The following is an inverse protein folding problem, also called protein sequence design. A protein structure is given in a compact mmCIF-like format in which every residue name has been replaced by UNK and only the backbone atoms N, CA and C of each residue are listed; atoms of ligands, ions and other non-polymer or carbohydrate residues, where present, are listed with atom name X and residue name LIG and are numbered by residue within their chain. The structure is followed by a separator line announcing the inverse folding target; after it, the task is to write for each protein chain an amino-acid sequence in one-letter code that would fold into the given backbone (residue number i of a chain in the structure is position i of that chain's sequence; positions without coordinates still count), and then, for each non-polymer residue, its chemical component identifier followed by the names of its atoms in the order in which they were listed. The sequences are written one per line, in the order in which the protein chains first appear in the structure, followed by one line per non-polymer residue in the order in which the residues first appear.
data_IF_866012315718
#
_entry.id   IF_866012315718
#
_cell.length_a   1.000
_cell.length_b   1.000
_cell.length_c   1.000
_cell.angle_alpha   90.00
_cell.angle_beta   90.00
_cell.angle_gamma   90.00
#
_symmetry.space_group_name_H-M   'P 1'
#
loop_
_entity.id
_entity.type
_entity.pdbx_description
1 polymer ?
#
# COMPACT_ATOMS: atom_id res chain seq x y z
N UNK A 1 -26.30 -41.17 9.83
CA UNK A 1 -24.85 -41.30 9.03
C UNK A 1 -25.05 -39.21 9.75
N UNK A 2 -23.81 -39.18 10.76
CA UNK A 2 -23.61 -37.94 11.02
C UNK A 2 -22.91 -36.84 10.05
N UNK A 3 -23.57 -35.88 9.48
CA UNK A 3 -23.11 -35.25 8.32
C UNK A 3 -21.93 -34.43 8.94
N UNK A 4 -20.18 -34.90 8.83
CA UNK A 4 -19.46 -34.02 9.59
C UNK A 4 -19.85 -32.47 8.84
N UNK A 5 -20.21 -31.75 9.58
CA UNK A 5 -19.72 -30.14 9.50
C UNK A 5 -18.42 -29.70 9.12
N UNK A 6 -18.60 -29.70 7.52
CA UNK A 6 -17.22 -29.06 7.16
C UNK A 6 -17.07 -27.69 8.19
N UNK A 7 -15.60 -27.73 8.69
CA UNK A 7 -15.23 -26.56 9.54
C UNK A 7 -15.49 -25.02 8.31
N UNK A 8 -16.16 -23.96 9.08
CA UNK A 8 -16.26 -23.14 7.65
C UNK A 8 -15.28 -22.29 7.54
N UNK A 9 -15.38 -22.13 6.18
CA UNK A 9 -14.70 -21.75 5.46
C UNK A 9 -13.65 -20.19 5.84
N UNK A 10 -12.57 -20.14 6.16
CA UNK A 10 -12.01 -18.90 6.39
C UNK A 10 -11.35 -18.12 5.05
N UNK A 11 -10.92 -16.63 5.17
CA UNK A 11 -10.15 -15.67 3.80
C UNK A 11 -9.27 -14.92 4.39
N UNK A 12 -8.36 -15.25 3.72
CA UNK A 12 -7.05 -14.08 4.30
C UNK A 12 -7.08 -13.20 2.66
N UNK A 13 -7.23 -12.52 2.79
CA UNK A 13 -6.94 -11.40 1.61
C UNK A 13 -4.91 -10.16 2.02
N UNK A 14 -4.28 -10.39 1.29
CA UNK A 14 -3.53 -9.79 0.80
C UNK A 14 -3.40 -8.73 0.14
N UNK A 15 -3.53 -7.86 0.19
CA UNK A 15 -3.82 -6.52 -1.04
C UNK A 15 -2.53 -5.87 -1.01
N UNK A 16 -1.88 -6.25 -2.21
CA UNK A 16 -0.27 -6.04 -2.77
C UNK A 16 -0.65 -4.93 -3.70
N UNK A 17 -0.83 -3.74 -3.12
CA UNK A 17 -1.31 -1.99 -3.76
C UNK A 17 -0.39 -2.10 -5.32
N UNK A 18 -1.15 -1.53 -6.36
CA UNK A 18 -0.31 -1.89 -7.66
C UNK A 18 0.59 -2.73 -7.94
N UNK A 19 0.99 -3.86 -7.80
CA UNK A 19 2.00 -4.99 -8.26
C UNK A 19 1.32 -5.29 -9.80
N UNK A 20 2.77 -4.91 -9.93
CA UNK A 20 2.22 -4.78 -12.03
C UNK A 20 2.59 -6.31 -12.03
N UNK A 21 1.98 -7.49 -12.80
CA UNK A 21 1.81 -8.41 -13.32
C UNK A 21 3.11 -8.63 -14.08
N UNK A 22 3.46 -7.69 -14.71
CA UNK A 22 4.81 -7.86 -15.75
C UNK A 22 6.16 -8.40 -14.78
N UNK A 23 6.34 -7.94 -13.55
CA UNK A 23 7.17 -7.88 -12.57
C UNK A 23 7.50 -9.36 -12.32
N UNK A 24 5.84 -9.57 -11.62
CA UNK A 24 5.31 -11.01 -10.97
C UNK A 24 5.53 -12.23 -11.79
N UNK A 25 5.53 -12.05 -12.99
CA UNK A 25 5.46 -13.04 -14.26
C UNK A 25 7.13 -13.32 -14.38
N UNK A 26 8.21 -12.06 -14.54
CA UNK A 26 8.87 -11.85 -15.07
C UNK A 26 9.95 -13.21 -13.77
N UNK A 27 9.70 -12.55 -11.95
CA UNK A 27 10.39 -12.99 -11.36
C UNK A 27 10.00 -14.66 -11.20
N UNK A 28 8.79 -14.62 -11.32
CA UNK A 28 8.30 -16.22 -11.06
C UNK A 28 9.08 -17.36 -11.90
N UNK A 29 9.18 -16.56 -13.52
CA UNK A 29 9.89 -17.46 -14.39
C UNK A 29 11.41 -17.57 -14.45
N UNK A 30 11.91 -16.49 -13.56
CA UNK A 30 13.79 -16.55 -12.94
C UNK A 30 13.30 -17.78 -11.94
N UNK A 31 12.70 -18.26 -11.01
CA UNK A 31 12.67 -18.86 -10.16
C UNK A 31 13.35 -17.72 -8.84
N UNK A 32 13.04 -16.38 -8.42
CA UNK A 32 12.91 -15.94 -7.30
C UNK A 32 12.04 -15.52 -6.38
N UNK A 33 10.37 -16.56 -7.06
CA UNK A 33 9.53 -16.08 -5.91
C UNK A 33 8.62 -17.41 -5.95
N UNK A 34 9.48 -17.98 -4.95
CA UNK A 34 8.99 -19.62 -5.03
C UNK A 34 7.56 -19.92 -4.50
N UNK A 35 7.07 -19.12 -3.68
CA UNK A 35 6.01 -18.70 -2.60
C UNK A 35 4.79 -18.24 -3.96
N UNK A 36 4.74 -17.23 -4.77
CA UNK A 36 3.95 -17.24 -5.55
C UNK A 36 4.00 -18.16 -6.94
N UNK A 37 5.10 -18.80 -7.21
CA UNK A 37 5.11 -19.60 -8.00
C UNK A 37 4.31 -20.62 -7.58
N UNK A 38 4.18 -21.39 -6.40
CA UNK A 38 3.25 -22.78 -5.73
C UNK A 38 1.74 -21.91 -5.76
N UNK A 39 2.00 -21.04 -5.50
CA UNK A 39 -0.35 -19.96 -5.66
C UNK A 39 -0.32 -20.07 -6.69
N UNK A 40 0.78 -20.11 -7.99
CA UNK A 40 0.32 -20.15 -9.49
C UNK A 40 -0.18 -21.51 -10.04
N UNK A 41 1.06 -22.21 -9.33
CA UNK A 41 0.37 -23.94 -9.56
C UNK A 41 -0.24 -24.46 -9.09
N UNK A 42 -0.40 -24.45 -7.82
CA UNK A 42 -1.73 -25.13 -7.13
C UNK A 42 -3.29 -24.38 -6.73
N UNK A 43 -3.30 -22.67 -7.11
CA UNK A 43 -4.28 -21.76 -7.01
C UNK A 43 -5.16 -21.42 -8.62
N UNK A 44 -5.90 -20.42 -9.10
CA UNK A 44 -6.38 -19.83 -9.74
C UNK A 44 -5.66 -18.13 -10.24
N UNK A 45 -5.10 -18.17 -11.09
CA UNK A 45 -4.79 -16.52 -11.48
C UNK A 45 -5.95 -15.69 -12.23
N UNK A 46 -6.64 -14.75 -11.32
CA UNK A 46 -7.95 -14.21 -12.11
C UNK A 46 -7.37 -12.82 -12.58
N UNK A 47 -7.66 -12.19 -13.38
CA UNK A 47 -7.84 -11.05 -14.11
C UNK A 47 -9.14 -10.39 -13.68
N UNK A 48 -8.78 -9.11 -13.19
CA UNK A 48 -10.00 -8.25 -12.25
C UNK A 48 -10.52 -7.29 -13.42
N UNK A 49 -11.43 -6.89 -14.15
CA UNK A 49 -11.25 -5.02 -14.86
C UNK A 49 -12.30 -4.37 -14.35
N UNK A 50 -12.37 -3.41 -14.58
CA UNK A 50 -13.35 -2.13 -13.61
C UNK A 50 -13.69 -2.32 -14.80
N UNK A 51 -15.60 -2.55 -14.11
CA UNK A 51 -16.69 -2.18 -15.26
C UNK A 51 -16.54 -0.55 -15.90
N UNK A 52 -17.06 -0.76 -17.29
CA UNK A 52 -17.08 0.68 -17.83
C UNK A 52 -15.95 1.39 -17.78
N UNK A 53 -14.57 0.42 -18.04
CA UNK A 53 -13.94 1.40 -18.01
C UNK A 53 -12.98 0.72 -19.44
N UNK A 54 -12.91 2.07 -20.26
CA UNK A 54 -12.10 1.63 -21.83
C UNK A 54 -11.08 2.76 -21.67
N UNK A 55 -9.99 1.79 -22.08
CA UNK A 55 -8.58 2.21 -22.11
C UNK A 55 -8.31 3.15 -23.11
N UNK A 56 -8.75 3.18 -24.34
CA UNK A 56 -9.01 4.03 -25.35
C UNK A 56 -9.29 5.21 -25.39
N UNK A 57 -10.51 5.51 -24.33
CA UNK A 57 -10.95 7.02 -24.27
C UNK A 57 -9.97 7.70 -23.63
N UNK A 58 -9.17 9.03 -24.23
CA UNK A 58 -8.57 9.56 -23.90
C UNK A 58 -8.35 10.20 -22.31
N UNK A 59 -9.55 10.03 -21.32
CA UNK A 59 -9.29 10.66 -19.90
C UNK A 59 -9.64 9.08 -19.62
N UNK A 60 -9.83 8.09 -19.83
CA UNK A 60 -10.07 6.84 -18.69
C UNK A 60 -8.83 6.74 -17.83
N UNK A 61 -7.67 7.32 -17.92
CA UNK A 61 -6.64 6.90 -17.13
C UNK A 61 -7.10 7.84 -15.84
N UNK A 62 -7.58 8.64 -15.89
CA UNK A 62 -8.09 9.77 -14.55
C UNK A 62 -8.43 9.23 -13.37
N UNK A 63 -9.34 8.54 -13.91
CA UNK A 63 -10.17 7.50 -12.80
C UNK A 63 -9.69 6.84 -12.09
N UNK A 64 -8.53 6.31 -12.47
CA UNK A 64 -7.88 4.84 -12.19
C UNK A 64 -6.86 5.08 -11.19
N UNK A 65 -7.35 5.36 -9.96
CA UNK A 65 -6.41 5.69 -8.95
C UNK A 65 -6.54 4.62 -7.58
N UNK A 66 -5.80 4.78 -6.94
CA UNK A 66 -5.69 3.29 -5.81
C UNK A 66 -7.32 3.75 -4.96
N UNK A 67 -7.62 4.62 -4.71
CA UNK A 67 -8.57 5.65 -3.33
C UNK A 67 -9.80 5.36 -4.47
N UNK A 68 -10.11 5.05 -6.14
CA UNK A 68 -11.24 4.93 -6.19
C UNK A 68 -11.39 3.38 -6.77
N UNK A 69 -9.99 2.25 -7.56
CA UNK A 69 -10.55 1.24 -7.54
C UNK A 69 -10.64 0.19 -6.77
N UNK A 70 -9.57 0.30 -5.44
CA UNK A 70 -9.95 -0.43 -4.15
C UNK A 70 -11.10 -0.48 -3.67
N UNK A 71 -11.86 0.66 -3.42
CA UNK A 71 -13.17 0.88 -2.82
C UNK A 71 -14.01 -0.01 -3.56
N UNK A 72 -13.91 -0.04 -5.39
CA UNK A 72 -14.98 -0.77 -6.00
C UNK A 72 -14.00 -2.17 -5.64
N UNK A 73 -13.01 -2.54 -5.35
CA UNK A 73 -13.24 -3.89 -5.44
C UNK A 73 -13.66 -4.47 -3.72
N UNK A 74 -13.44 -3.59 -3.33
CA UNK A 74 -14.45 -3.96 -1.69
C UNK A 74 -15.56 -3.83 -1.56
N UNK A 75 -16.62 -3.30 -2.42
CA UNK A 75 -18.12 -2.89 -2.33
C UNK A 75 -18.55 -4.00 -3.90
N UNK A 76 -18.11 -4.43 -4.46
CA UNK A 76 -18.40 -4.82 -6.01
C UNK A 76 -19.21 -3.58 -6.70
N UNK A 77 -19.14 -2.13 -6.45
CA UNK A 77 -20.00 -1.12 -7.02
C UNK A 77 -18.46 -0.48 -7.94
N UNK A 78 -19.36 0.16 -9.25
CA UNK A 78 -18.35 0.80 -10.14
C UNK A 78 -18.35 2.16 -9.27
N UNK A 79 -17.15 3.19 -9.80
CA UNK A 79 -16.57 4.49 -9.83
C UNK A 79 -17.85 5.37 -9.22
N UNK A 80 -18.49 5.22 -10.17
CA UNK A 80 -20.08 6.35 -10.91
C UNK A 80 -21.30 5.84 -9.60
N UNK A 81 -21.48 4.44 -8.83
CA UNK A 81 -22.22 3.84 -7.61
C UNK A 81 -21.76 4.35 -6.16
N UNK A 82 -20.25 4.37 -6.65
CA UNK A 82 -19.57 4.80 -4.72
C UNK A 82 -19.54 5.97 -4.92
N UNK A 83 -19.53 6.69 -5.92
CA UNK A 83 -19.06 8.04 -5.93
C UNK A 83 -17.93 9.04 -5.77
N UNK A 84 -16.95 8.12 -5.20
CA UNK A 84 -15.64 8.23 -4.92
C UNK A 84 -14.74 8.32 -5.90
N UNK A 85 -13.72 9.71 -5.87
CA UNK A 85 -13.09 10.31 -7.28
C UNK A 85 -11.40 10.54 -7.12
N UNK A 86 -11.09 10.35 -5.46
CA UNK A 86 -9.69 10.57 -4.98
C UNK A 86 -9.64 10.46 -3.42
N UNK A 87 -8.33 10.90 -3.32
CA UNK A 87 -8.18 10.74 -1.74
C UNK A 87 -8.64 11.82 -0.88
N UNK A 88 -8.31 11.44 0.15
CA UNK A 88 -9.07 12.60 1.05
C UNK A 88 -11.00 13.12 1.24
N UNK A 89 -11.69 12.32 0.67
CA UNK A 89 -13.20 12.57 0.62
C UNK A 89 -13.42 11.70 1.51
N UNK A 90 -14.64 12.00 2.22
CA UNK A 90 -15.63 10.88 3.01
C UNK A 90 -15.76 10.00 2.45
N UNK A 91 -15.79 8.92 3.28
CA UNK A 91 -15.71 7.66 2.75
C UNK A 91 -17.34 6.83 2.92
N UNK A 92 -18.71 7.76 3.46
CA UNK A 92 -19.76 7.11 3.75
C UNK A 92 -20.61 6.93 3.07
N UNK A 93 -20.49 6.92 1.90
CA UNK A 93 -21.09 6.07 0.60
C UNK A 93 -20.67 5.17 0.66
N UNK A 94 -19.83 4.54 1.13
CA UNK A 94 -19.39 3.07 0.96
C UNK A 94 -19.41 2.11 2.38
N UNK A 95 -20.13 2.92 3.55
CA UNK A 95 -20.29 2.62 4.70
C UNK A 95 -21.47 1.40 4.96
N UNK A 96 -20.90 0.27 5.37
CA UNK A 96 -22.30 -0.89 5.26
C UNK A 96 -22.02 -1.63 3.70
N UNK A 97 -21.25 -1.32 3.35
CA UNK A 97 -21.56 -2.20 1.70
C UNK A 97 -19.69 -2.39 1.38
N UNK A 98 -18.87 -2.27 2.31
CA UNK A 98 -17.74 -3.12 1.81
C UNK A 98 -18.19 -4.62 2.59
N UNK A 99 -17.29 -5.50 2.02
CA UNK A 99 -17.03 -6.97 2.41
C UNK A 99 -17.12 -7.65 3.71
N UNK A 100 -16.28 -6.54 4.94
CA UNK A 100 -15.54 -6.74 5.75
C UNK A 100 -17.19 -6.18 6.62
N UNK A 101 -17.86 -5.17 6.04
CA UNK A 101 -19.04 -4.22 6.62
C UNK A 101 -20.15 -5.09 6.46
N UNK A 102 -20.38 -6.00 5.65
CA UNK A 102 -21.51 -7.15 5.15
C UNK A 102 -21.47 -8.39 6.27
N UNK A 103 -19.96 -8.49 6.42
CA UNK A 103 -19.81 -9.87 6.99
C UNK A 103 -20.07 -9.81 8.58
N UNK A 104 -19.32 -8.50 9.11
CA UNK A 104 -19.44 -8.01 10.35
C UNK A 104 -21.05 -8.24 11.04
N UNK A 105 -21.92 -7.48 10.21
CA UNK A 105 -23.45 -7.41 10.37
C UNK A 105 -24.27 -8.72 9.88
N UNK A 106 -23.74 -9.63 9.74
CA UNK A 106 -24.17 -10.95 9.47
C UNK A 106 -23.44 -11.98 10.78
N UNK A 107 -22.87 -11.32 11.70
CA UNK A 107 -21.59 -12.03 12.82
C UNK A 107 -20.92 -13.21 12.42
N UNK A 108 -19.87 -13.12 11.42
CA UNK A 108 -19.08 -13.28 10.61
C UNK A 108 -17.69 -12.56 11.38
N UNK A 109 -16.37 -13.44 11.84
CA UNK A 109 -15.68 -12.06 12.57
C UNK A 109 -14.90 -12.20 11.52
N UNK A 110 -14.44 -10.30 11.56
CA UNK A 110 -13.88 -10.04 10.74
C UNK A 110 -12.46 -9.06 11.24
N UNK A 111 -11.41 -9.34 9.99
CA UNK A 111 -9.93 -8.44 10.16
C UNK A 111 -9.77 -7.62 9.42
N UNK A 112 -9.35 -6.45 9.38
CA UNK A 112 -9.18 -5.49 8.84
C UNK A 112 -8.01 -4.73 8.92
N UNK A 113 -6.69 -3.82 8.55
CA UNK A 113 -5.79 -3.74 8.77
C UNK A 113 -5.07 -2.81 7.28
N UNK A 114 -4.90 -1.52 7.48
CA UNK A 114 -4.40 -0.54 6.54
C UNK A 114 -5.61 -1.20 4.90
N UNK A 115 -6.32 -1.42 4.86
CA UNK A 115 -7.47 -1.53 3.37
C UNK A 115 -7.23 0.39 3.41
N UNK A 116 -7.27 0.58 1.92
CA UNK A 116 -7.47 1.94 1.55
C UNK A 116 -9.04 2.22 1.81
N UNK A 117 -9.38 3.56 2.32
CA UNK A 117 -10.87 4.26 2.49
C UNK A 117 -11.52 3.34 3.57
N UNK A 118 -10.88 2.59 4.12
CA UNK A 118 -11.49 1.80 5.44
C UNK A 118 -11.91 2.95 6.78
N UNK A 119 -11.05 3.91 6.87
CA UNK A 119 -11.66 5.22 7.92
C UNK A 119 -13.10 5.49 7.94
N UNK A 120 -13.72 5.90 8.94
CA UNK A 120 -13.68 5.42 9.88
C UNK A 120 -14.00 3.92 10.64
N UNK A 121 -13.10 3.33 11.58
CA UNK A 121 -13.08 2.24 12.10
C UNK A 121 -14.20 1.73 12.11
N UNK A 122 -15.37 0.73 11.56
CA UNK A 122 -16.32 0.62 12.20
C UNK A 122 -16.69 -0.91 12.31
N UNK A 123 -17.86 -1.63 12.66
CA UNK A 123 -18.35 -2.42 13.43
C UNK A 123 -19.57 -2.48 14.18
N UNK A 124 -20.36 -3.80 13.57
CA UNK A 124 -21.39 -4.06 14.14
C UNK A 124 -21.19 -5.24 15.38
N UNK A 125 -20.36 -5.49 15.99
CA UNK A 125 -19.80 -6.37 17.22
C UNK A 125 -19.16 -7.91 16.76
N UNK A 126 -18.64 -8.15 15.20
CA UNK A 126 -17.77 -9.43 14.84
C UNK A 126 -16.60 -8.83 14.52
N UNK A 127 -16.05 -7.53 14.27
CA UNK A 127 -14.77 -7.49 14.31
C UNK A 127 -13.74 -7.99 15.13
N UNK A 128 -13.04 -8.59 14.58
CA UNK A 128 -11.76 -9.08 16.12
C UNK A 128 -10.82 -7.91 15.75
N UNK A 129 -10.31 -7.13 14.80
CA UNK A 129 -9.57 -5.85 14.79
C UNK A 129 -10.13 -5.44 13.23
N UNK A 130 -9.70 -4.03 13.51
CA UNK A 130 -9.94 -2.81 12.48
C UNK A 130 -9.01 -1.77 12.91
N UNK A 131 -7.65 -1.67 11.48
CA UNK A 131 -7.05 -0.58 11.54
C UNK A 131 -6.77 -0.16 10.22
N UNK A 132 -7.40 1.24 10.33
CA UNK A 132 -7.58 2.00 8.82
C UNK A 132 -6.04 2.05 8.45
N UNK A 133 -6.04 2.61 7.27
CA UNK A 133 -5.16 3.00 6.60
C UNK A 133 -4.10 4.11 7.44
N UNK A 134 -2.94 4.41 6.78
CA UNK A 134 -2.02 5.58 7.43
C UNK A 134 -2.53 6.45 7.66
N UNK A 135 -3.43 6.63 6.01
CA UNK A 135 -4.12 8.05 5.56
C UNK A 135 -5.04 8.62 6.58
N UNK A 136 -5.31 7.81 7.35
CA UNK A 136 -6.30 8.42 8.11
C UNK A 136 -6.83 9.59 8.82
N UNK A 137 -7.90 10.80 9.33
CA UNK A 137 -7.42 11.84 10.14
C UNK A 137 -7.76 11.31 11.57
N UNK A 138 -7.79 10.61 12.09
CA UNK A 138 -6.79 9.93 13.39
C UNK A 138 -6.72 8.30 13.86
N UNK A 139 -5.88 8.04 14.65
CA UNK A 139 -5.28 7.13 14.46
C UNK A 139 -6.31 6.24 15.91
N UNK A 140 -7.57 6.53 15.45
CA UNK A 140 -9.16 5.16 15.63
C UNK A 140 -8.54 4.29 15.14
N UNK A 141 -8.85 2.88 15.84
CA UNK A 141 -9.29 1.44 15.61
C UNK A 141 -9.38 0.66 16.71
N UNK A 142 -9.16 -0.54 16.17
CA UNK A 142 -9.82 -1.12 17.37
C UNK A 142 -8.95 -2.62 16.96
N UNK A 143 -8.57 -3.29 18.20
CA UNK A 143 -8.67 -3.02 19.34
C UNK A 143 -7.41 -1.67 19.74
N UNK A 144 -7.66 -1.60 21.44
CA UNK A 144 -6.62 -0.85 21.48
C UNK A 144 -5.22 -1.02 21.63
N UNK A 145 -4.55 -2.43 21.49
CA UNK A 145 -3.88 -2.99 21.32
C UNK A 145 -2.96 -2.88 20.32
N UNK A 146 -3.76 -2.74 19.47
CA UNK A 146 -3.15 -1.97 17.52
C UNK A 146 -3.22 -0.43 17.54
N UNK A 147 -3.47 0.40 18.35
CA UNK A 147 -3.13 2.01 18.54
C UNK A 147 -1.98 2.28 18.43
N UNK A 148 -1.12 1.38 18.79
CA UNK A 148 0.01 2.11 19.05
C UNK A 148 0.59 1.95 17.70
N UNK A 149 0.71 1.04 16.76
CA UNK A 149 0.83 1.02 15.56
C UNK A 149 -0.13 1.96 14.61
N UNK A 150 -1.13 2.17 14.88
CA UNK A 150 -1.78 3.13 13.36
C UNK A 150 -1.23 4.48 14.29
N UNK A 151 -0.95 5.30 15.51
CA UNK A 151 -0.33 6.18 15.69
C UNK A 151 0.77 6.78 14.68
N UNK A 152 1.69 5.49 14.89
CA UNK A 152 3.04 5.63 14.21
C UNK A 152 2.62 5.40 12.60
N UNK A 153 1.76 4.68 12.11
CA UNK A 153 1.55 5.25 10.88
C UNK A 153 0.68 6.06 10.49
N UNK A 154 -0.31 6.86 11.07
CA UNK A 154 -0.48 8.19 10.69
C UNK A 154 0.30 9.44 11.39
N UNK A 155 1.37 9.38 12.08
CA UNK A 155 2.28 10.41 12.56
C UNK A 155 3.32 9.92 11.01
N UNK A 156 3.48 8.94 10.90
CA UNK A 156 4.40 8.87 9.57
C UNK A 156 3.88 9.37 8.48
N UNK A 157 2.31 9.33 7.99
CA UNK A 157 1.91 9.73 6.84
C UNK A 157 2.09 11.28 7.01
N UNK A 158 1.47 12.07 7.75
CA UNK A 158 1.26 13.58 7.76
C UNK A 158 2.43 13.73 8.23
N UNK A 159 4.01 13.46 8.50
CA UNK A 159 5.50 14.11 8.32
C UNK A 159 6.24 13.68 7.46
N UNK A 160 5.52 13.03 6.21
CA UNK A 160 6.73 12.42 5.65
C UNK A 160 7.29 13.44 4.62
N UNK A 161 6.95 14.74 4.75
CA UNK A 161 7.79 15.80 3.92
C UNK A 161 8.11 16.60 4.91
N UNK A 162 8.09 16.62 6.09
CA UNK A 162 8.92 17.44 7.21
C UNK A 162 10.10 17.12 7.69
N UNK A 163 10.76 17.76 8.13
CA UNK A 163 12.34 17.42 8.49
C UNK A 163 12.43 16.70 9.69
N UNK A 164 12.65 15.21 9.41
CA UNK A 164 12.10 14.33 10.65
C UNK A 164 13.02 14.30 12.20
N UNK A 165 14.20 15.74 11.65
CA UNK A 165 14.99 15.70 12.94
C UNK A 165 14.16 16.80 14.20
N UNK A 166 13.06 17.02 13.95
CA UNK A 166 12.36 18.16 14.37
C UNK A 166 11.73 16.71 15.44
N UNK A 167 11.04 16.12 14.70
CA UNK A 167 10.29 15.28 15.45
C UNK A 167 10.35 13.49 15.86
N UNK A 168 12.12 13.42 15.77
CA UNK A 168 12.98 12.75 15.92
C UNK A 168 12.27 11.81 17.34
N UNK A 169 12.24 12.64 18.42
CA UNK A 169 12.59 12.12 19.88
C UNK A 169 10.77 11.15 19.77
N UNK A 170 9.95 11.79 19.68
CA UNK A 170 8.32 11.69 18.55
C UNK A 170 8.21 10.49 17.94
N UNK A 171 8.80 10.18 16.65
CA UNK A 171 8.77 9.32 16.17
C UNK A 171 9.78 8.14 16.41
N UNK A 172 10.76 7.99 17.78
CA UNK A 172 11.48 7.05 17.97
C UNK A 172 10.22 6.68 19.12
N UNK A 173 9.53 7.56 20.01
CA UNK A 173 8.55 6.88 21.29
C UNK A 173 7.25 6.04 20.59
N UNK A 174 7.03 6.60 19.46
CA UNK A 174 5.72 5.74 18.74
C UNK A 174 6.43 5.02 18.35
N UNK A 175 7.66 4.48 17.81
CA UNK A 175 8.09 3.15 17.12
C UNK A 175 8.20 2.69 18.33
N UNK A 176 8.92 2.81 18.94
CA UNK A 176 9.20 1.97 20.41
C UNK A 176 7.47 1.31 21.22
N UNK A 177 6.56 2.00 21.22
CA UNK A 177 4.85 1.64 21.39
C UNK A 177 4.76 0.46 20.16
N UNK A 178 5.27 0.34 19.18
CA UNK A 178 4.41 -0.65 18.36
C UNK A 178 4.56 -2.05 18.48
N UNK A 179 5.67 -1.98 19.89
CA UNK A 179 5.87 -3.32 20.51
C UNK A 179 5.00 -3.95 21.28
N UNK A 180 3.89 -3.39 21.34
CA UNK A 180 2.39 -3.72 21.77
C UNK A 180 1.15 -4.02 21.15
N UNK A 181 1.76 -3.72 19.49
CA UNK A 181 0.97 -4.09 18.71
C UNK A 181 1.79 -5.01 17.84
N UNK A 182 2.50 -5.74 18.11
CA UNK A 182 3.39 -6.81 17.89
C UNK A 182 4.40 -6.53 16.98
N UNK A 183 5.32 -5.48 16.82
CA UNK A 183 6.10 -5.48 16.22
C UNK A 183 7.40 -5.99 17.02
N UNK A 184 8.20 -6.58 16.13
CA UNK A 184 9.24 -7.35 16.15
C UNK A 184 10.27 -6.71 16.45
N UNK A 185 11.27 -6.78 17.69
CA UNK A 185 12.62 -5.80 18.24
C UNK A 185 12.93 -5.79 17.05
N UNK A 186 13.46 -6.76 16.00
CA UNK A 186 14.58 -6.65 14.73
C UNK A 186 13.98 -5.48 14.22
N UNK A 187 12.49 -5.34 13.80
CA UNK A 187 11.99 -4.63 12.80
C UNK A 187 12.29 -2.54 13.67
N UNK A 188 11.99 -2.77 14.58
CA UNK A 188 12.07 -1.40 15.52
C UNK A 188 13.57 -1.07 15.67
N UNK A 189 14.59 -1.91 15.98
CA UNK A 189 16.21 -1.59 15.78
C UNK A 189 16.34 -1.68 14.33
N UNK A 190 16.15 -2.30 13.44
CA UNK A 190 16.47 -1.56 12.09
C UNK A 190 15.55 -0.13 11.35
N UNK A 191 14.48 -0.10 11.90
CA UNK A 191 13.86 1.19 11.65
C UNK A 191 14.39 1.94 12.33
N UNK A 192 14.82 2.45 13.07
CA UNK A 192 15.59 2.83 14.55
C UNK A 192 17.40 3.60 13.40
N UNK A 193 17.84 2.32 13.22
CA UNK A 193 19.49 2.23 12.35
C UNK A 193 19.29 3.13 10.68
N UNK A 194 17.68 3.25 10.48
CA UNK A 194 17.76 3.48 8.86
C UNK A 194 18.20 4.96 9.22
N UNK A 195 18.01 6.08 9.89
CA UNK A 195 17.89 7.31 10.08
C UNK A 195 19.64 7.63 10.17
N UNK A 196 20.58 7.24 11.01
CA UNK A 196 21.81 7.33 10.96
C UNK A 196 22.39 6.71 9.59
N UNK A 197 22.11 5.56 9.42
CA UNK A 197 22.75 5.17 7.94
C UNK A 197 21.96 5.67 6.49
N UNK A 198 21.11 6.48 6.83
CA UNK A 198 20.34 6.74 5.48
C UNK A 198 21.68 8.47 5.46
N UNK A 199 21.62 8.88 6.40
CA UNK A 199 22.81 10.02 7.05
C UNK A 199 24.49 9.80 6.11
N UNK A 200 24.53 8.41 6.85
CA UNK A 200 25.76 7.81 5.87
C UNK A 200 26.33 7.51 4.53
N UNK A 201 25.05 6.72 4.64
CA UNK A 201 24.82 6.49 3.17
C UNK A 201 24.05 7.64 1.79
N UNK A 202 23.25 8.17 2.05
CA UNK A 202 22.64 9.13 1.43
C UNK A 202 21.15 8.52 0.63
N UNK A 203 21.23 8.78 -0.44
CA UNK A 203 20.42 8.09 -1.17
C UNK A 203 20.01 7.11 -1.60
N UNK A 204 21.15 6.55 -1.25
CA UNK A 204 20.83 4.46 -1.41
C UNK A 204 20.21 4.01 -0.67
N UNK A 205 20.24 4.65 0.92
CA UNK A 205 19.33 3.53 1.89
C UNK A 205 17.52 4.16 1.68
N UNK A 206 17.43 5.16 0.78
CA UNK A 206 16.11 5.96 0.52
C UNK A 206 15.00 4.52 0.42
N UNK A 207 15.35 3.40 -0.62
CA UNK A 207 14.57 2.57 -0.99
C UNK A 207 14.26 1.85 0.16
N UNK A 208 15.22 1.34 1.24
CA UNK A 208 14.75 0.93 2.52
C UNK A 208 13.70 1.79 3.57
N UNK A 209 13.65 2.66 3.88
CA UNK A 209 13.25 3.54 4.13
C UNK A 209 11.87 2.89 4.04
N UNK A 210 11.43 3.09 2.85
CA UNK A 210 9.91 2.65 1.94
C UNK A 210 9.30 1.30 2.66
N UNK A 211 10.38 0.77 2.43
CA UNK A 211 10.30 -1.23 3.04
C UNK A 211 9.85 -1.23 4.55
N UNK A 212 10.00 0.02 5.49
CA UNK A 212 9.67 0.01 6.75
C UNK A 212 8.58 -0.16 7.49
N UNK A 213 7.68 0.47 6.77
CA UNK A 213 6.23 0.49 6.98
C UNK A 213 5.81 -0.37 6.34
N UNK A 214 5.88 -1.44 5.94
CA UNK A 214 5.55 -2.46 5.42
C UNK A 214 5.79 -3.57 6.60
N UNK A 215 7.31 -3.81 6.95
CA UNK A 215 7.34 -4.68 8.09
C UNK A 215 6.61 -4.49 9.24
N UNK A 216 6.54 -3.10 9.50
CA UNK A 216 5.88 -2.91 11.13
C UNK A 216 4.36 -3.47 11.10
N UNK A 217 3.78 -3.21 9.46
CA UNK A 217 2.66 -3.57 9.57
C UNK A 217 2.39 -4.98 9.65
N UNK A 218 3.38 -5.45 8.66
CA UNK A 218 3.28 -7.05 8.75
C UNK A 218 3.40 -7.30 9.51
N UNK A 219 4.16 -7.49 10.91
CA UNK A 219 4.60 -7.86 12.07
C UNK A 219 3.14 -7.77 13.05
N UNK A 220 2.67 -6.54 12.67
CA UNK A 220 1.25 -6.33 13.44
C UNK A 220 0.21 -7.35 13.31
N UNK A 221 0.10 -7.34 11.63
CA UNK A 221 -0.90 -7.83 10.93
C UNK A 221 -0.67 -9.85 11.67
N UNK A 222 0.55 -10.24 11.57
CA UNK A 222 0.54 -11.57 11.70
C UNK A 222 0.72 -11.95 13.37
N UNK A 223 0.41 -10.75 14.26
CA UNK A 223 0.35 -10.67 15.73
C UNK A 223 -1.32 -10.80 16.00
N UNK A 224 -1.83 -9.86 15.00
CA UNK A 224 -3.35 -9.66 15.26
C UNK A 224 -4.25 -11.03 14.96
N UNK A 225 -3.33 -11.29 13.33
CA UNK A 225 -4.15 -12.75 12.45
C UNK A 225 -3.99 -13.67 13.75
N UNK A 226 -2.58 -13.88 14.00
CA UNK A 226 -1.90 -15.41 15.30
C UNK A 226 -3.32 -15.51 16.47
N UNK A 227 -3.40 -14.36 17.01
CA UNK A 227 -4.35 -14.16 18.02
C UNK A 227 -5.84 -14.25 18.00
N UNK A 228 -6.31 -13.36 17.26
CA UNK A 228 -7.34 -13.30 16.76
C UNK A 228 -8.19 -14.24 15.69
N UNK A 229 -7.59 -14.75 14.49
CA UNK A 229 -7.98 -15.80 13.88
C UNK A 229 -9.18 -14.94 13.24
N UNK A 230 -9.98 -13.86 12.73
CA UNK A 230 -10.70 -14.08 11.99
C UNK A 230 -11.25 -14.93 11.00
N UNK A 231 -12.42 -14.90 10.43
CA UNK A 231 -13.04 -15.77 9.34
C UNK A 231 -12.58 -15.16 8.10
N UNK A 232 -12.72 -13.58 8.13
CA UNK A 232 -12.05 -13.04 6.94
C UNK A 232 -11.02 -11.91 7.66
N UNK A 233 -9.62 -11.87 6.64
CA UNK A 233 -8.67 -11.00 7.28
C UNK A 233 -8.15 -10.65 6.35
N UNK A 234 -8.23 -8.95 5.96
CA UNK A 234 -6.94 -8.48 4.91
C UNK A 234 -6.36 -7.24 5.54
N UNK A 235 -4.99 -7.56 5.14
CA UNK A 235 -3.51 -6.42 5.28
C UNK A 235 -3.34 -5.97 3.92
N UNK A 236 -3.09 -4.39 4.10
CA UNK A 236 -2.77 -3.59 2.86
C UNK A 236 -1.26 -3.29 2.63
N UNK A 237 -0.59 -3.31 1.98
CA UNK A 237 0.59 -3.70 1.77
C UNK A 237 0.99 -2.17 0.51
N UNK A 238 2.05 -1.29 0.53
CA UNK A 238 2.12 -0.70 -0.28
C UNK A 238 3.81 -0.47 -1.21
N UNK A 239 4.43 -1.48 -0.12
CA UNK A 239 5.97 -1.37 -0.74
C UNK A 239 6.05 -1.68 -2.23
N UNK A 240 5.74 -2.24 -2.88
CA UNK A 240 5.44 -2.77 -4.38
C UNK A 240 5.01 -1.66 -4.97
N UNK A 241 4.57 -0.80 -4.84
CA UNK A 241 3.97 0.52 -5.16
C UNK A 241 4.90 1.07 -5.52
N UNK A 242 5.51 1.82 -4.19
CA UNK A 242 6.77 2.56 -4.06
C UNK A 242 7.58 2.43 -4.93
N UNK A 243 8.11 0.79 -4.82
CA UNK A 243 9.30 0.68 -5.69
C UNK A 243 9.09 0.77 -6.65
N UNK A 244 7.92 0.25 -7.42
CA UNK A 244 7.29 0.76 -8.74
C UNK A 244 7.56 2.10 -9.45
N UNK A 245 6.72 2.93 -8.49
CA UNK A 245 6.86 4.56 -9.41
C UNK A 245 8.01 4.80 -9.10
N UNK A 246 9.32 4.36 -8.08
CA UNK A 246 10.41 4.87 -8.29
C UNK A 246 11.62 4.59 -8.95
N UNK A 247 11.73 3.55 -8.88
CA UNK A 247 13.04 2.54 -9.63
C UNK A 247 12.41 1.28 -10.78
N UNK A 248 11.50 1.80 -11.34
CA UNK A 248 11.05 1.00 -12.96
C UNK A 248 12.16 1.14 -13.56
N UNK A 249 12.48 2.79 -13.79
CA UNK A 249 13.22 2.95 -14.91
C UNK A 249 14.88 2.79 -14.42
N UNK A 250 14.98 2.16 -12.97
CA UNK A 250 16.66 1.99 -13.07
C UNK A 250 16.11 0.29 -13.13
N UNK A 251 15.20 -0.68 -12.95
CA UNK A 251 14.45 -1.48 -13.08
C UNK A 251 14.65 -2.09 -14.35
N UNK A 252 14.39 -1.72 -15.72
CA UNK A 252 14.41 -1.52 -17.15
C UNK A 252 14.31 -0.55 -17.80
N UNK A 253 15.70 0.12 -17.84
CA UNK A 253 16.23 1.62 -18.55
C UNK A 253 15.96 1.59 -20.03
N UNK A 254 15.94 0.34 -20.51
CA UNK A 254 15.87 0.02 -21.96
C UNK A 254 14.38 0.58 -22.84
N UNK A 255 13.31 0.58 -21.89
CA UNK A 255 11.85 1.18 -22.04
C UNK A 255 12.06 2.38 -21.47
N UNK A 256 12.74 3.01 -21.63
CA UNK A 256 12.86 4.79 -20.93
C UNK A 256 13.67 5.17 -21.88
N UNK A 257 14.64 4.39 -22.68
CA UNK A 257 15.41 5.42 -23.67
C UNK A 257 15.06 5.50 -24.91
N UNK A 258 14.06 4.90 -25.82
CA UNK A 258 12.95 5.09 -26.59
C UNK A 258 12.04 5.84 -26.96
N UNK A 259 11.96 6.43 -25.22
CA UNK A 259 10.32 7.45 -24.92
C UNK A 259 10.95 9.04 -24.96
N UNK A 260 12.07 8.56 -24.49
CA UNK A 260 12.55 10.41 -24.32
C UNK A 260 12.65 10.99 -25.21
N UNK A 261 11.79 12.24 -25.15
CA UNK A 261 12.00 13.53 -25.87
C UNK A 261 13.05 14.02 -25.80
N UNK A 262 13.45 15.02 -26.70
CA UNK A 262 14.96 15.63 -26.16
C UNK A 262 14.98 16.78 -25.01
N UNK A 263 13.64 17.27 -24.87
CA UNK A 263 13.18 18.02 -23.41
C UNK A 263 13.30 17.03 -22.04
N UNK A 264 12.91 15.84 -22.28
CA UNK A 264 13.52 15.16 -20.82
C UNK A 264 14.74 14.63 -20.63
N UNK A 265 15.47 14.55 -21.95
CA UNK A 265 16.71 14.39 -21.98
C UNK A 265 17.61 15.55 -21.15
N UNK A 266 16.84 16.79 -21.25
CA UNK A 266 17.38 18.02 -20.21
C UNK A 266 16.96 17.60 -18.43
N UNK A 267 16.10 17.18 -18.52
CA UNK A 267 15.31 16.95 -17.08
C UNK A 267 16.33 15.89 -16.44
N UNK A 268 16.68 14.69 -17.32
CA UNK A 268 17.77 13.63 -16.78
C UNK A 268 19.50 14.02 -17.23
N UNK A 269 19.41 15.26 -16.10
CA UNK A 269 21.25 15.39 -16.60
C UNK A 269 22.31 14.57 -15.87
N UNK A 270 23.36 14.88 -17.10
CA UNK A 270 24.51 13.82 -17.28
C UNK A 270 24.32 12.51 -17.33
N UNK A 271 24.49 11.92 -18.50
CA UNK A 271 25.06 9.99 -18.24
C UNK A 271 25.95 9.55 -17.30
N UNK A 272 26.65 9.76 -16.92
CA UNK A 272 26.93 9.36 -15.44
C UNK A 272 26.30 9.62 -14.62
N UNK A 273 25.19 10.46 -13.70
CA UNK A 273 24.16 10.26 -13.06
C UNK A 273 23.44 9.42 -13.06
N UNK A 274 22.50 8.86 -13.95
CA UNK A 274 21.78 8.17 -14.89
C UNK A 274 22.47 6.54 -14.85
N UNK A 275 23.80 6.65 -15.26
CA UNK A 275 24.18 5.46 -14.52
C UNK A 275 24.42 4.54 -13.55
N UNK A 276 24.74 5.64 -12.38
CA UNK A 276 24.84 5.88 -11.36
C UNK A 276 23.52 5.33 -10.27
N UNK A 277 22.34 5.83 -10.94
CA UNK A 277 21.01 5.63 -10.84
C UNK A 277 20.54 4.28 -10.85
N UNK A 278 20.86 3.87 -12.32
CA UNK A 278 20.45 2.61 -12.54
C UNK A 278 21.27 1.06 -11.72
N UNK A 279 22.31 1.17 -11.85
CA UNK A 279 23.49 0.63 -11.16
C UNK A 279 23.00 0.37 -9.49
N UNK A 280 22.51 1.79 -8.83
CA UNK A 280 22.11 1.19 -7.53
C UNK A 280 21.01 1.61 -7.07
N UNK A 281 20.26 1.44 -7.70
CA UNK A 281 18.48 1.19 -7.31
C UNK A 281 17.99 0.05 -8.67
N UNK A 282 18.04 -0.79 -9.38
CA UNK A 282 18.20 -1.94 -10.08
C UNK A 282 17.22 -2.82 -10.20
N UNK A 283 17.47 -3.28 -8.71
CA UNK A 283 17.11 -5.01 -8.20
C UNK A 283 15.91 -4.41 -7.44
N UNK A 284 15.54 -3.02 -6.58
CA UNK A 284 14.81 -2.99 -5.64
C UNK A 284 13.30 -3.02 -5.43
N UNK A 285 12.73 -3.70 -7.14
CA UNK A 285 11.42 -3.72 -7.42
C UNK A 285 11.68 -5.05 -7.38
N UNK A 286 12.45 -5.89 -7.39
CA UNK A 286 12.94 -7.50 -7.70
C UNK A 286 12.61 -7.97 -5.30
N UNK A 287 14.03 -6.50 -5.08
CA UNK A 287 13.71 -6.92 -3.78
C UNK A 287 12.06 -7.08 -2.99
N UNK A 288 11.74 -6.04 -3.60
CA UNK A 288 10.02 -5.72 -2.88
C UNK A 288 9.13 -6.86 -3.04
N UNK A 289 9.21 -7.62 -4.32
CA UNK A 289 8.75 -8.86 -4.76
C UNK A 289 8.95 -10.30 -3.95
N UNK A 290 10.21 -10.18 -3.91
CA UNK A 290 11.17 -10.91 -3.07
C UNK A 290 10.62 -11.40 -1.04
N UNK A 291 10.49 -9.89 -0.56
CA UNK A 291 10.39 -9.79 0.95
C UNK A 291 8.84 -10.12 0.50
N UNK A 292 7.86 -10.22 -0.21
CA UNK A 292 6.68 -10.53 -0.35
C UNK A 292 6.18 -11.51 -0.29
N UNK A 293 7.22 -12.49 -1.03
CA UNK A 293 7.30 -13.79 -1.68
C UNK A 293 7.50 -14.62 -0.22
N UNK A 294 8.41 -14.46 1.00
CA UNK A 294 8.91 -14.98 2.00
C UNK A 294 7.84 -14.39 3.16
N UNK A 295 6.86 -13.56 2.72
CA UNK A 295 5.61 -13.17 3.56
C UNK A 295 4.66 -14.19 3.55
N UNK A 296 4.43 -14.71 2.23
CA UNK A 296 4.03 -15.66 1.64
C UNK A 296 4.09 -17.10 2.18
N UNK A 297 5.24 -17.26 1.81
CA UNK A 297 5.45 -18.35 2.44
C UNK A 297 5.64 -18.70 4.08
N UNK A 298 5.74 -17.67 4.93
CA UNK A 298 5.29 -17.73 6.59
C UNK A 298 3.59 -17.70 6.13
N UNK A 299 2.83 -17.20 5.46
CA UNK A 299 1.45 -17.02 5.86
C UNK A 299 1.05 -18.64 5.47
N UNK A 300 1.62 -19.19 4.49
CA UNK A 300 1.09 -20.68 4.26
C UNK A 300 1.34 -21.94 5.73
N UNK A 301 2.14 -21.40 6.60
CA UNK A 301 2.31 -22.10 7.88
C UNK A 301 1.57 -21.37 8.93
N UNK A 302 1.12 -20.17 8.62
CA UNK A 302 0.16 -19.71 9.78
C UNK A 302 -1.26 -19.92 9.62
N UNK A 303 -1.75 -20.48 8.06
CA UNK A 303 -2.97 -20.62 8.07
C UNK A 303 -3.33 -21.67 7.73
N UNK A 304 -4.84 -22.67 8.32
CA UNK A 304 -5.11 -23.62 8.08
C UNK A 304 -5.65 -23.92 6.72
N UNK A 305 -5.98 -25.78 6.94
CA UNK A 305 -6.41 -26.12 5.52
C UNK A 305 -7.73 -25.49 5.10
N UNK A 306 -8.75 -24.98 5.69
CA UNK A 306 -9.68 -24.22 5.93
C UNK A 306 -10.00 -22.82 5.13
N UNK A 307 -8.17 -22.54 5.21
CA UNK A 307 -8.20 -21.09 5.06
C UNK A 307 -8.11 -20.73 3.42
N UNK A 308 -9.17 -20.10 2.87
CA UNK A 308 -8.31 -19.64 1.10
C UNK A 308 -7.38 -18.30 1.42
N UNK A 309 -6.16 -18.00 0.90
CA UNK A 309 -5.53 -17.22 0.53
C UNK A 309 -5.18 -16.01 -0.59
N UNK A 310 -5.97 -15.24 -0.52
CA UNK A 310 -5.76 -14.18 -1.59
C UNK A 310 -4.97 -13.39 -1.66
N UNK A 311 -4.20 -13.19 -2.42
CA UNK A 311 -3.16 -12.21 -2.90
C UNK A 311 -3.41 -11.62 -4.03
N UNK A 312 -3.78 -10.27 -4.17
CA UNK A 312 -4.22 -9.23 -5.27
C UNK A 312 -3.95 -7.93 -5.23
N UNK A 313 -4.20 -7.51 -6.29
CA UNK A 313 -4.28 -5.91 -6.89
C UNK A 313 -5.54 -5.15 -7.45
N UNK A 314 -5.79 -4.12 -6.91
CA UNK A 314 -7.22 -3.54 -7.84
C UNK A 314 -6.37 -2.76 -9.02
N UNK A 315 -5.30 -2.26 -9.22
CA UNK A 315 -4.59 -2.23 -10.61
C UNK A 315 -3.42 -2.23 -10.77
N UNK A 316 -3.08 -2.28 -11.59
CA UNK A 316 -1.72 -2.43 -11.99
C UNK A 316 -0.92 -1.11 -11.91
N UNK A 317 0.83 -0.97 -12.65
CA UNK A 317 1.41 0.75 -12.81
C UNK A 317 1.39 0.14 -13.92
N UNK A 318 2.14 1.48 -14.98
CA UNK A 318 2.96 1.66 -16.43
C UNK A 318 3.92 1.93 -16.28
N UNK A 319 4.92 2.00 -17.22
CA UNK A 319 5.82 3.44 -17.11
C UNK A 319 4.94 4.56 -18.02
N UNK A 320 5.23 5.47 -17.23
CA UNK A 320 4.94 6.81 -17.76
C UNK A 320 5.17 7.21 -19.34
N UNK A 321 4.62 7.89 -20.15
CA UNK A 321 5.12 8.09 -21.64
C UNK A 321 4.61 9.60 -21.46
N UNK A 322 6.30 10.14 -21.59
CA UNK A 322 6.11 11.71 -21.20
C UNK A 322 4.96 12.20 -23.00
N UNK A 323 5.47 11.74 -23.67
CA UNK A 323 4.68 11.99 -25.34
C UNK A 323 3.33 12.02 -25.43
N UNK A 324 2.70 10.98 -24.66
CA UNK A 324 1.15 10.85 -24.85
C UNK A 324 0.45 11.07 -23.99
N UNK A 325 1.25 11.70 -22.79
CA UNK A 325 0.26 11.83 -21.10
C UNK A 325 0.56 13.52 -20.60
N UNK A 326 -0.81 14.04 -20.67
CA UNK A 326 -0.78 15.64 -20.68
C UNK A 326 -0.36 15.47 -18.98
N UNK A 327 0.60 16.39 -19.57
CA UNK A 327 1.14 16.90 -18.18
C UNK A 327 0.77 17.94 -16.65
N UNK A 328 0.14 18.01 -16.28
CA UNK A 328 -0.33 18.18 -14.83
C UNK A 328 0.98 19.43 -14.53
N UNK A 329 1.26 20.67 -14.44
CA UNK A 329 2.67 20.85 -13.86
C UNK A 329 2.17 20.60 -12.23
N UNK A 330 2.98 19.75 -11.32
CA UNK A 330 2.41 20.01 -9.96
C UNK A 330 3.25 21.62 -9.18
N UNK A 331 2.31 22.27 -8.95
CA UNK A 331 2.71 23.95 -8.20
C UNK A 331 3.22 23.45 -7.44
N UNK A 332 4.00 23.19 -6.71
CA UNK A 332 4.35 23.47 -4.68
C UNK A 332 4.32 25.09 -4.78
N UNK A 333 3.04 24.85 -4.34
CA UNK A 333 3.24 26.37 -2.91
C UNK A 333 3.97 26.47 -1.92
N UNK A 334 4.88 27.79 -2.32
CA UNK A 334 5.80 28.10 -1.46
C UNK A 334 5.74 29.05 -0.14
N UNK A 335 4.80 29.70 -0.45
CA UNK A 335 3.84 30.77 0.29
C UNK A 335 2.41 30.94 0.28
N UNK A 336 1.71 30.25 0.90
CA UNK A 336 0.63 29.66 1.19
C UNK A 336 -0.04 30.93 1.70
N UNK A 337 0.43 31.57 2.59
CA UNK A 337 0.17 32.85 2.72
C UNK A 337 0.08 34.17 1.64
N UNK A 338 0.63 34.16 1.30
CA UNK A 338 0.64 35.30 0.04
C UNK A 338 0.00 34.73 -1.04
N UNK A 339 -0.48 33.64 -1.05
CA UNK A 339 -1.36 33.24 -2.21
C UNK A 339 -2.59 33.58 -1.56
N UNK A 340 -2.87 33.48 -0.50
CA UNK A 340 -4.29 33.38 0.09
C UNK A 340 -4.91 34.99 0.24
N UNK A 341 -3.56 35.41 0.57
CA UNK A 341 -4.11 36.96 0.89
C UNK A 341 -4.70 37.80 -1.13
N UNK A 342 -3.48 37.48 -1.91
CA UNK A 342 -3.65 37.90 -2.97
C UNK A 342 -5.02 37.24 -3.68
N UNK A 343 -5.91 35.96 -3.42
CA UNK A 343 -6.55 35.58 -3.86
C UNK A 343 -8.28 35.95 -2.64
N UNK A 344 -7.66 36.87 -2.07
CA UNK A 344 -8.94 37.36 -0.66
C UNK A 344 -9.52 36.15 -0.05
N UNK A 345 -8.71 35.25 0.32
CA UNK A 345 -9.30 33.77 0.87
C UNK A 345 -8.96 33.93 2.29
N UNK A 346 -10.09 33.46 2.91
CA UNK A 346 -10.15 33.66 4.47
C UNK A 346 -8.59 32.78 4.96
N UNK A 347 -7.94 32.44 5.98
CA UNK A 347 -6.75 31.86 6.28
C UNK A 347 -7.11 31.07 6.89
N UNK A 348 -8.54 30.41 7.16
CA UNK A 348 -8.73 28.85 8.02
C UNK A 348 -9.29 27.94 6.61
N UNK A 349 -9.22 28.38 5.65
CA UNK A 349 -9.46 27.47 4.26
C UNK A 349 -7.95 26.62 3.92
N UNK A 350 -8.12 25.38 5.07
CA UNK A 350 -7.62 24.43 4.69
C UNK A 350 -7.78 23.81 3.91
N UNK A 351 -6.79 23.27 2.57
CA UNK A 351 -6.76 22.57 1.32
C UNK A 351 -6.38 21.22 1.80
#
# INVERSE_FOLDING_TARGET
MIQQRQAPLSVLFVELNEAEQHFLRRFVAEGKLPAFARMLEEGAFVRTRIPGFDPTQPKAWRVISPWIVWPSLYTGLTPAEHGLIGFGQDTSSIHGRCVWDVLDAHGISVGVLGSLMSFPPRTSGAARYYVPESLADDPSCFPDEARALQEFCVFGARNYSVDFARHAREALTLLWRTRKSGARLSTIARTMAQVPLEKLAGAARVPERAMLHSYLVWDAFRTLYGQHRPRYASVHLNHVAYMQHRYWRAAEPQRFRDALSATDQRFFQAVDDRKRYEERFHDWIEKSFRWMDARLAELFHLVDNNTVVIVGTALGVRPFDPVHEIHNPVVRLVHEGELFAALQLPAHVVL
#
